data_IF_142546903904
#
_entry.id   IF_142546903904
#
_cell.length_a   1.000
_cell.length_b   1.000
_cell.length_c   1.000
_cell.angle_alpha   90.00
_cell.angle_beta   90.00
_cell.angle_gamma   90.00
#
_symmetry.space_group_name_H-M   'P 1'
#
loop_
_entity.id
_entity.type
_entity.pdbx_description
1 polymer ?
#
# COMPACT_ATOMS: atom_id res chain seq x y z
N UNK A 1 5.43 -7.44 27.83
CA UNK A 1 5.05 -6.13 27.03
C UNK A 1 4.11 -6.15 26.10
N UNK A 2 2.96 -5.18 26.38
CA UNK A 2 2.06 -4.53 25.44
C UNK A 2 2.98 -4.37 23.84
N UNK A 3 2.17 -4.49 22.85
CA UNK A 3 2.91 -4.30 21.62
C UNK A 3 2.48 -2.88 21.88
N UNK A 4 1.31 -1.82 22.36
CA UNK A 4 1.85 -0.50 22.45
C UNK A 4 2.75 -0.27 23.07
N UNK A 5 2.68 -0.37 24.38
CA UNK A 5 4.48 0.03 25.12
C UNK A 5 5.82 -0.01 24.65
N UNK A 6 6.05 -1.44 23.51
CA UNK A 6 7.22 -2.02 22.46
C UNK A 6 7.09 -0.82 21.95
N UNK A 7 6.29 -0.17 21.54
CA UNK A 7 6.14 0.47 19.95
C UNK A 7 6.04 2.12 20.39
N UNK A 8 5.58 2.60 21.51
CA UNK A 8 5.90 3.47 22.04
C UNK A 8 7.45 4.13 22.28
N UNK A 9 8.07 2.86 23.82
CA UNK A 9 9.52 2.92 23.54
C UNK A 9 10.89 3.19 22.59
N UNK A 10 10.13 2.36 21.97
CA UNK A 10 11.29 2.79 19.96
C UNK A 10 10.57 4.14 19.39
N UNK A 11 9.75 4.71 19.87
CA UNK A 11 9.25 5.99 19.13
C UNK A 11 10.14 7.01 19.63
N UNK A 12 10.77 7.95 18.65
CA UNK A 12 11.28 8.95 18.63
C UNK A 12 10.27 10.38 19.31
N UNK A 13 8.66 10.39 19.48
CA UNK A 13 8.13 11.35 19.97
C UNK A 13 6.85 9.81 21.00
N UNK A 14 7.45 9.57 22.06
CA UNK A 14 6.85 9.31 22.96
C UNK A 14 5.60 9.96 23.74
N UNK A 15 5.87 11.28 23.77
CA UNK A 15 5.13 12.22 24.47
C UNK A 15 3.93 11.98 23.66
N UNK A 16 3.83 12.16 22.05
CA UNK A 16 2.60 12.20 21.07
C UNK A 16 1.83 11.03 21.46
N UNK A 17 2.34 10.11 21.25
CA UNK A 17 1.24 8.85 21.85
C UNK A 17 0.76 8.35 23.23
N UNK A 18 1.56 8.51 24.28
CA UNK A 18 1.12 9.11 25.33
C UNK A 18 0.00 9.46 25.29
N UNK A 19 -0.39 10.77 24.92
CA UNK A 19 -1.21 11.76 25.23
C UNK A 19 -2.04 11.52 23.99
N UNK A 20 -2.43 11.21 23.31
CA UNK A 20 -3.18 9.94 22.20
C UNK A 20 -3.69 9.05 22.92
N UNK A 21 -3.12 7.92 23.73
CA UNK A 21 -3.71 6.75 24.01
C UNK A 21 -4.30 7.26 25.34
N UNK A 22 -4.47 8.22 26.02
CA UNK A 22 -5.16 8.97 27.43
C UNK A 22 -6.51 8.88 26.93
N UNK A 23 -6.34 9.30 25.71
CA UNK A 23 -8.10 10.00 25.22
C UNK A 23 -8.54 8.13 24.54
N UNK A 24 -7.97 7.26 24.72
CA UNK A 24 -8.76 6.15 23.83
C UNK A 24 -9.23 5.71 25.14
N UNK A 25 -10.84 4.94 25.09
CA UNK A 25 -11.16 4.06 25.86
C UNK A 25 -10.41 2.62 25.91
N UNK A 26 -10.47 1.66 26.63
CA UNK A 26 -10.57 0.67 26.76
C UNK A 26 -10.74 -0.42 25.70
N UNK A 27 -11.83 -0.41 24.62
CA UNK A 27 -12.17 -0.93 23.47
C UNK A 27 -11.23 -0.25 22.22
N UNK A 28 -11.15 0.66 22.47
CA UNK A 28 -9.79 1.62 21.44
C UNK A 28 -8.64 0.95 21.79
N UNK A 29 -8.41 0.72 22.85
CA UNK A 29 -6.74 0.37 22.97
C UNK A 29 -6.87 -1.66 22.62
N UNK A 30 -7.79 -2.12 22.93
CA UNK A 30 -7.65 -3.22 22.52
C UNK A 30 -7.24 -3.86 21.30
N UNK A 31 -8.26 -2.64 20.55
CA UNK A 31 -8.11 -2.71 19.13
C UNK A 31 -6.78 -2.17 18.52
N UNK A 32 -6.28 -1.43 18.99
CA UNK A 32 -5.39 -0.75 18.86
C UNK A 32 -4.23 -1.98 18.62
N UNK A 33 -3.95 -2.42 20.08
CA UNK A 33 -3.35 -3.76 20.43
C UNK A 33 -3.35 -5.03 18.90
N UNK A 34 -4.55 -4.95 18.44
CA UNK A 34 -4.91 -6.18 17.81
C UNK A 34 -4.38 -5.79 15.99
N UNK A 35 -4.49 -4.62 16.10
CA UNK A 35 -4.17 -3.52 15.21
C UNK A 35 -2.63 -3.47 14.86
N UNK A 36 -2.00 -3.58 16.02
CA UNK A 36 -0.25 -3.32 15.93
C UNK A 36 0.12 -4.87 15.47
N UNK A 37 -0.16 -6.04 16.01
CA UNK A 37 -0.18 -7.31 16.07
C UNK A 37 -0.16 -7.56 14.26
N UNK A 38 -1.33 -7.56 13.62
CA UNK A 38 -1.63 -7.72 12.38
C UNK A 38 -0.88 -7.00 11.53
N UNK A 39 -0.28 -5.48 11.63
CA UNK A 39 0.76 -4.83 11.02
C UNK A 39 1.91 -5.21 11.12
N UNK A 40 2.14 -5.40 12.41
CA UNK A 40 4.06 -6.37 12.65
C UNK A 40 3.92 -7.31 11.66
N UNK A 41 2.89 -8.38 11.72
CA UNK A 41 2.90 -9.36 10.89
C UNK A 41 2.81 -8.98 9.46
N UNK A 42 2.61 -8.23 9.02
CA UNK A 42 1.96 -7.69 7.38
C UNK A 42 3.43 -7.11 7.12
N UNK A 43 4.48 -7.04 8.17
CA UNK A 43 5.70 -5.84 8.24
C UNK A 43 5.79 -4.59 7.76
N UNK A 44 4.70 -3.89 8.54
CA UNK A 44 4.61 -2.46 8.85
C UNK A 44 5.99 -1.89 9.71
N UNK A 45 6.77 -1.25 9.51
CA UNK A 45 7.99 -0.85 9.76
C UNK A 45 8.02 0.16 11.18
N UNK A 46 6.88 0.79 11.12
CA UNK A 46 5.98 1.86 12.15
C UNK A 46 4.59 1.58 12.05
N UNK A 47 4.49 0.10 12.66
CA UNK A 47 2.63 0.18 12.78
C UNK A 47 1.89 1.13 13.79
N UNK A 48 2.62 1.54 14.77
CA UNK A 48 1.84 2.43 15.35
C UNK A 48 1.41 3.41 15.11
N UNK A 49 1.69 4.58 14.04
CA UNK A 49 1.32 5.46 13.27
C UNK A 49 0.02 4.98 12.31
N UNK A 50 -0.04 3.78 11.86
CA UNK A 50 -1.18 3.02 10.75
C UNK A 50 -2.31 2.32 12.13
N UNK A 51 -1.60 2.10 13.37
CA UNK A 51 -2.86 1.49 13.97
C UNK A 51 -3.56 2.81 14.71
N UNK A 52 -3.10 3.39 15.30
CA UNK A 52 -3.23 4.84 15.80
C UNK A 52 -4.12 5.33 15.11
N UNK A 53 -3.68 6.12 13.56
CA UNK A 53 -5.00 6.74 12.71
C UNK A 53 -5.69 5.91 12.42
N UNK A 54 -5.57 4.28 12.20
CA UNK A 54 -6.61 3.47 11.80
C UNK A 54 -8.10 4.00 13.26
N UNK A 55 -7.62 3.65 14.77
CA UNK A 55 -8.66 3.88 15.65
C UNK A 55 -9.32 5.37 15.75
N UNK A 56 -8.08 6.40 15.79
CA UNK A 56 -8.91 7.44 15.71
C UNK A 56 -9.62 8.40 14.90
N UNK A 57 -9.48 8.05 13.70
CA UNK A 57 -9.99 8.41 12.71
C UNK A 57 -10.66 7.60 12.40
N UNK A 58 -11.09 6.39 12.58
CA UNK A 58 -11.76 5.10 11.92
C UNK A 58 -11.83 4.94 10.63
N UNK A 59 -10.83 5.19 9.96
CA UNK A 59 -10.84 4.83 8.32
C UNK A 59 -9.77 3.38 8.67
N UNK A 60 -10.38 3.26 7.33
CA UNK A 60 -9.40 1.07 7.32
C UNK A 60 -7.91 1.28 6.91
N UNK A 61 -7.07 1.47 7.66
CA UNK A 61 -5.70 1.93 7.27
C UNK A 61 -5.03 0.64 7.37
N UNK A 62 -5.33 -0.72 8.26
CA UNK A 62 -4.38 -1.57 7.67
C UNK A 62 -5.11 -2.38 6.46
N UNK A 63 -6.07 -2.00 6.04
CA UNK A 63 -6.45 -2.26 4.24
C UNK A 63 -5.91 -1.52 3.57
N UNK A 64 -5.39 -0.51 3.72
CA UNK A 64 -4.74 0.96 3.09
C UNK A 64 -3.21 0.14 2.63
N UNK A 65 -2.58 -0.30 4.25
CA UNK A 65 -1.33 -0.40 4.36
C UNK A 65 -0.93 -1.90 3.22
N UNK A 66 -2.18 -2.82 3.51
CA UNK A 66 -2.31 -4.17 2.85
C UNK A 66 -2.72 -4.05 1.26
N UNK A 67 -2.79 -3.20 0.55
CA UNK A 67 -3.34 -2.53 -0.74
C UNK A 67 -1.91 -2.05 -1.12
N UNK A 68 -1.25 -0.83 -0.54
CA UNK A 68 -0.07 -0.65 -0.67
C UNK A 68 1.11 -1.57 -0.82
N UNK A 69 1.31 -2.27 0.02
CA UNK A 69 2.06 -3.59 0.06
C UNK A 69 1.76 -4.29 -1.26
N UNK A 70 0.94 -5.00 -1.30
CA UNK A 70 0.70 -5.69 -2.96
C UNK A 70 1.01 -4.61 -4.58
N UNK A 71 0.82 -3.89 -4.79
CA UNK A 71 1.26 -2.55 -5.68
C UNK A 71 2.66 -2.16 -5.18
N UNK A 72 3.50 -2.49 -4.09
CA UNK A 72 4.91 -2.33 -4.40
C UNK A 72 5.56 -3.84 -4.39
N UNK A 73 5.36 -5.11 -3.82
CA UNK A 73 5.18 -6.04 -4.49
C UNK A 73 5.54 -6.45 -5.64
N UNK A 74 3.75 -5.70 -7.03
CA UNK A 74 3.73 -5.78 -8.19
C UNK A 74 5.10 -5.03 -8.66
N UNK A 75 5.12 -3.68 -8.07
CA UNK A 75 6.95 -3.08 -8.56
C UNK A 75 8.33 -3.58 -8.32
N UNK A 76 8.19 -4.44 -7.39
CA UNK A 76 9.73 -5.53 -7.43
C UNK A 76 9.62 -6.23 -8.14
N UNK A 77 8.01 -7.14 -8.68
CA UNK A 77 8.01 -7.88 -9.56
C UNK A 77 8.43 -7.74 -11.14
N UNK A 78 9.98 -7.40 -11.12
CA UNK A 78 10.10 -7.27 -12.78
C UNK A 78 9.88 -8.07 -13.50
N UNK A 79 10.40 -9.41 -13.55
CA UNK A 79 10.62 -10.20 -13.97
C UNK A 79 8.45 -10.82 -14.21
N UNK A 80 7.77 -10.92 -13.31
CA UNK A 80 6.94 -11.59 -13.56
C UNK A 80 5.93 -10.60 -13.98
N UNK A 81 6.39 -9.05 -14.17
CA UNK A 81 5.62 -8.02 -15.07
C UNK A 81 6.16 -7.92 -16.75
N UNK A 82 7.46 -8.83 -16.61
CA UNK A 82 7.97 -8.96 -18.01
C UNK A 82 6.99 -10.20 -18.75
N UNK A 83 7.05 -11.39 -18.40
CA UNK A 83 6.06 -12.50 -18.22
C UNK A 83 4.62 -12.27 -18.82
N UNK A 84 4.05 -11.22 -17.43
CA UNK A 84 2.29 -11.00 -17.88
C UNK A 84 2.26 -10.08 -19.32
N UNK A 85 3.23 -8.89 -19.81
CA UNK A 85 3.35 -8.36 -20.89
C UNK A 85 4.08 -9.28 -22.16
N UNK A 86 4.23 -9.99 -21.80
CA UNK A 86 4.41 -10.86 -23.32
C UNK A 86 3.10 -11.79 -23.56
N UNK A 87 2.31 -11.88 -22.25
CA UNK A 87 0.71 -12.94 -22.55
C UNK A 87 -0.08 -11.77 -22.94
N UNK A 88 -0.30 -10.52 -22.70
CA UNK A 88 -1.11 -9.41 -22.24
C UNK A 88 -1.27 -8.50 -24.10
N UNK A 89 -0.03 -8.76 -24.50
CA UNK A 89 0.34 -7.44 -25.76
C UNK A 89 0.76 -8.34 -26.64
N UNK A 90 -0.35 -9.13 -27.22
CA UNK A 90 -0.39 -10.16 -28.21
C UNK A 90 -0.06 -8.72 -29.51
N UNK A 91 -0.27 -7.73 -29.46
CA UNK A 91 0.63 -6.87 -30.75
C UNK A 91 1.79 -6.36 -30.80
N UNK A 92 2.52 -7.04 -29.87
CA UNK A 92 3.95 -6.33 -30.14
C UNK A 92 4.33 -7.96 -30.95
N UNK A 93 5.36 -7.04 -31.64
CA UNK A 93 5.97 -7.91 -33.09
C UNK A 93 7.11 -8.52 -32.07
N UNK A 94 7.97 -7.91 -31.55
CA UNK A 94 9.57 -8.34 -30.87
C UNK A 94 9.04 -9.20 -29.45
N UNK A 95 10.10 -10.03 -29.65
CA UNK A 95 10.04 -10.93 -28.28
C UNK A 95 10.42 -10.39 -27.16
N UNK A 96 9.62 -9.94 -26.00
CA UNK A 96 10.26 -9.02 -25.00
C UNK A 96 11.36 -9.59 -24.12
N UNK A 97 11.56 -10.85 -23.89
CA UNK A 97 12.52 -11.14 -23.83
C UNK A 97 13.76 -11.57 -24.70
N UNK A 98 13.76 -11.16 -26.00
CA UNK A 98 15.03 -10.70 -27.04
C UNK A 98 15.36 -9.27 -26.54
N UNK A 99 14.32 -8.22 -26.53
CA UNK A 99 14.70 -6.55 -26.10
C UNK A 99 15.31 -6.66 -25.06
N UNK A 100 14.49 -7.77 -23.63
CA UNK A 100 15.05 -7.26 -22.89
C UNK A 100 16.85 -7.48 -22.40
N UNK A 101 16.96 -8.31 -23.31
CA UNK A 101 18.78 -8.96 -23.23
C UNK A 101 19.28 -8.45 -24.07
N UNK A 102 19.16 -7.57 -25.00
CA UNK A 102 19.66 -6.44 -25.92
C UNK A 102 19.83 -5.03 -25.07
N UNK A 103 18.89 -4.76 -24.37
CA UNK A 103 18.65 -3.70 -23.26
C UNK A 103 19.95 -3.74 -21.96
N UNK A 104 19.46 -5.06 -21.38
CA UNK A 104 20.79 -5.17 -20.26
C UNK A 104 22.20 -5.25 -20.88
N UNK A 105 22.45 -5.76 -22.14
CA UNK A 105 23.82 -5.39 -23.07
C UNK A 105 24.01 -3.96 -23.01
N UNK A 106 23.14 -2.99 -23.34
CA UNK A 106 23.17 -2.26 -23.43
C UNK A 106 23.86 -1.13 -22.56
N UNK A 107 22.77 -0.91 -20.85
CA UNK A 107 22.82 -0.29 -20.27
C UNK A 107 23.09 -1.03 -18.78
N UNK A 108 23.16 -3.05 -18.53
CA UNK A 108 23.69 -3.13 -17.57
C UNK A 108 22.05 -3.68 -17.37
N UNK A 109 22.09 -5.07 -16.37
CA UNK A 109 20.81 -5.64 -15.59
C UNK A 109 20.07 -4.60 -14.64
N UNK A 110 21.59 -4.32 -13.78
CA UNK A 110 20.66 -2.81 -12.64
C UNK A 110 20.26 -1.75 -13.00
N UNK A 111 20.60 -0.96 -14.35
CA UNK A 111 20.32 0.11 -15.32
C UNK A 111 18.78 -0.51 -15.57
N UNK A 112 18.45 -1.49 -16.35
CA UNK A 112 17.10 -2.01 -16.82
C UNK A 112 16.30 -1.60 -15.42
N UNK A 113 16.47 -2.56 -14.34
CA UNK A 113 15.79 -3.15 -13.25
C UNK A 113 15.48 -1.48 -12.69
N UNK A 114 16.17 -0.46 -12.45
CA UNK A 114 16.23 0.48 -12.02
C UNK A 114 14.73 1.63 -13.15
N UNK A 115 15.30 1.55 -14.06
CA UNK A 115 14.20 1.99 -14.84
C UNK A 115 12.61 1.37 -14.91
N UNK A 116 12.77 -0.18 -15.12
CA UNK A 116 11.45 -0.69 -14.80
C UNK A 116 10.94 -0.07 -13.54
N UNK A 117 11.61 0.01 -12.87
CA UNK A 117 10.46 0.27 -11.16
C UNK A 117 10.35 1.45 -11.45
N UNK A 118 11.21 2.20 -11.90
CA UNK A 118 10.75 3.58 -11.82
C UNK A 118 9.87 4.10 -12.67
N UNK A 119 9.15 2.70 -13.82
CA UNK A 119 8.31 3.55 -14.79
C UNK A 119 6.99 2.74 -13.68
N UNK A 120 7.19 1.24 -13.71
CA UNK A 120 5.97 0.67 -12.87
C UNK A 120 5.35 1.18 -11.73
N UNK A 121 6.49 2.07 -10.96
CA UNK A 121 6.09 3.27 -10.18
C UNK A 121 5.25 4.13 -10.17
N UNK A 122 5.62 4.98 -11.58
CA UNK A 122 5.01 5.91 -11.96
C UNK A 122 3.62 5.51 -12.64
N UNK A 123 3.69 4.13 -13.55
CA UNK A 123 1.92 3.67 -13.72
C UNK A 123 1.27 3.68 -12.68
N UNK A 124 1.88 2.71 -11.50
CA UNK A 124 1.26 2.47 -10.05
C UNK A 124 0.34 3.99 -9.42
N UNK A 125 1.12 4.77 -9.59
CA UNK A 125 0.75 6.11 -9.37
C UNK A 125 -0.52 6.90 -9.95
N UNK A 126 -0.92 6.48 -11.47
CA UNK A 126 -1.80 6.94 -11.91
C UNK A 126 -3.09 6.18 -11.25
N UNK A 127 -2.75 4.84 -11.09
CA UNK A 127 -3.88 3.71 -11.11
C UNK A 127 -4.38 3.89 -9.72
N UNK A 128 -3.64 4.83 -8.83
CA UNK A 128 -3.93 4.90 -7.45
C UNK A 128 -4.82 6.28 -7.88
N UNK A 129 -4.32 7.15 -8.23
CA UNK A 129 -4.88 8.30 -8.76
C UNK A 129 -6.80 7.74 -8.94
N UNK A 130 -6.74 7.12 -10.02
CA UNK A 130 -8.14 6.49 -10.46
C UNK A 130 -8.29 5.61 -9.30
N UNK A 131 -8.38 5.33 -9.06
CA UNK A 131 -9.07 4.54 -7.63
C UNK A 131 -9.23 5.36 -6.50
N UNK A 132 -8.22 6.82 -6.28
CA UNK A 132 -8.70 7.40 -5.11
C UNK A 132 -9.72 8.48 -5.80
N UNK A 133 -9.95 8.81 -7.01
CA UNK A 133 -11.16 9.83 -7.60
C UNK A 133 -12.42 9.08 -7.97
N UNK A 134 -12.33 7.64 -8.40
CA UNK A 134 -12.92 6.64 -8.33
C UNK A 134 -14.25 6.88 -9.78
N UNK A 135 -13.65 8.13 -10.29
CA UNK A 135 -14.57 8.39 -11.78
C UNK A 135 -15.76 9.62 -11.20
N UNK A 136 -15.84 10.01 -10.18
CA UNK A 136 -16.72 10.79 -9.73
C UNK A 136 -16.91 12.32 -10.88
N UNK A 137 -18.02 11.76 -11.50
CA UNK A 137 -18.45 12.61 -12.65
C UNK A 137 -19.97 13.20 -12.20
N UNK A 138 -19.83 14.93 -12.70
CA UNK A 138 -20.69 15.65 -12.27
C UNK A 138 -21.50 15.62 -13.34
N UNK A 139 -21.85 14.56 -14.46
CA UNK A 139 -22.81 14.20 -15.29
C UNK A 139 -23.56 13.14 -15.10
N UNK A 140 -23.70 12.70 -14.25
CA UNK A 140 -24.04 11.47 -13.38
C UNK A 140 -24.12 9.87 -13.72
N UNK A 141 -23.03 9.68 -14.56
CA UNK A 141 -22.60 8.64 -14.66
C UNK A 141 -22.21 7.85 -13.67
N UNK A 142 -22.41 6.20 -13.42
CA UNK A 142 -22.00 5.89 -12.45
C UNK A 142 -20.69 6.40 -12.02
N UNK A 143 -20.01 6.59 -10.73
CA UNK A 143 -18.84 6.45 -10.00
C UNK A 143 -18.55 4.93 -9.45
N UNK A 144 -17.49 5.21 -8.53
CA UNK A 144 -17.36 3.42 -7.90
C UNK A 144 -15.52 3.91 -6.65
N UNK A 145 -15.81 3.33 -5.87
CA UNK A 145 -15.10 3.24 -4.68
C UNK A 145 -14.38 2.10 -4.59
N UNK A 146 -12.95 1.58 -3.71
CA UNK A 146 -12.80 0.47 -3.42
C UNK A 146 -13.07 0.57 -1.58
N UNK A 147 -13.72 -0.69 -1.31
CA UNK A 147 -14.24 -0.83 -0.16
C UNK A 147 -13.49 -1.81 0.52
N UNK A 148 -13.13 -1.97 2.17
CA UNK A 148 -12.91 -3.05 2.82
C UNK A 148 -13.73 -4.04 2.98
N UNK A 149 -13.13 -5.05 2.94
CA UNK A 149 -14.10 -6.16 2.83
C UNK A 149 -13.83 -7.00 4.41
N UNK A 150 -14.74 -7.60 4.95
CA UNK A 150 -13.91 -8.52 6.52
C UNK A 150 -13.48 -9.86 6.17
N UNK A 151 -13.28 -10.26 7.24
CA UNK A 151 -12.69 -11.82 7.36
C UNK A 151 -14.22 -12.97 6.64
N UNK A 152 -15.05 -12.50 6.51
CA UNK A 152 -16.09 -13.40 5.85
C UNK A 152 -16.34 -12.97 3.98
N UNK A 153 -15.74 -12.39 4.11
CA UNK A 153 -16.01 -11.28 2.64
C UNK A 153 -17.48 -10.42 2.49
N UNK A 154 -17.56 -10.18 3.60
CA UNK A 154 -18.43 -8.96 3.64
C UNK A 154 -17.97 -7.36 3.90
N UNK A 155 -18.67 -6.66 3.01
CA UNK A 155 -17.94 -5.14 2.47
C UNK A 155 -18.56 -5.15 3.86
N UNK A 156 -17.51 -4.13 4.98
CA UNK A 156 -17.49 -3.07 6.15
C UNK A 156 -18.23 -1.79 5.87
N UNK A 157 -18.43 -1.72 4.67
CA UNK A 157 -18.86 0.16 4.34
C UNK A 157 -17.87 0.81 4.47
N UNK A 158 -16.57 0.63 4.81
CA UNK A 158 -15.18 1.60 4.93
C UNK A 158 -14.92 1.78 3.38
N UNK A 159 -14.80 2.84 2.71
CA UNK A 159 -13.79 3.01 1.92
C UNK A 159 -12.01 3.33 1.62
N UNK A 160 -11.51 2.29 1.42
CA UNK A 160 -10.22 2.25 0.95
C UNK A 160 -9.60 3.45 -0.15
N UNK A 161 -8.96 4.74 0.60
CA UNK A 161 -9.03 5.47 -0.26
C UNK A 161 -7.64 6.47 0.80
N UNK A 162 -7.42 7.66 -0.21
CA UNK A 162 -6.15 8.32 0.14
C UNK A 162 -5.05 7.54 -0.07
N UNK A 163 -4.73 6.48 -0.97
CA UNK A 163 -3.69 5.81 -1.31
C UNK A 163 -2.83 6.73 -1.93
N UNK A 164 -2.44 8.10 -2.51
CA UNK A 164 -1.71 8.40 -2.74
C UNK A 164 -0.87 8.93 -1.81
N UNK A 165 -2.12 9.52 -0.71
CA UNK A 165 -0.96 10.07 0.68
C UNK A 165 0.14 9.44 1.28
N UNK A 166 -0.08 8.29 0.89
CA UNK A 166 0.94 7.27 1.75
C UNK A 166 1.74 6.43 1.07
N UNK A 167 1.15 6.49 -0.51
CA UNK A 167 2.23 5.98 -1.58
C UNK A 167 3.86 6.76 -1.70
N UNK A 168 3.87 7.35 -1.49
CA UNK A 168 5.06 8.44 -2.07
C UNK A 168 6.19 8.18 -0.72
N UNK A 169 5.77 7.40 0.03
CA UNK A 169 6.79 7.38 1.53
C UNK A 169 6.51 5.93 1.89
N UNK A 170 5.68 5.23 1.16
CA UNK A 170 5.67 3.87 1.56
C UNK A 170 6.77 2.73 1.58
N UNK A 171 7.91 3.34 0.73
CA UNK A 171 9.20 2.31 0.93
C UNK A 171 9.71 2.17 1.81
N UNK A 172 9.45 3.16 2.97
CA UNK A 172 10.05 3.51 4.34
C UNK A 172 9.42 2.87 5.32
N UNK A 173 7.89 2.65 5.00
CA UNK A 173 6.90 2.05 6.01
C UNK A 173 6.82 0.49 5.70
N UNK A 174 7.38 -0.31 4.74
CA UNK A 174 7.49 -2.05 4.38
C UNK A 174 8.55 -2.35 4.36
#
# INVERSE_FOLDING_TARGET
>A
MSLIEKYIASSDNEKYYRERLDQLDQTQKAKLEDLLDRLEKAGAKKPLDWALSNVEESIPQFARFLMLKGLFEIIEDIEGNMGFAEDVDESYEDDIEEVSNQLKTAIGEDGLNKFLKSYTKGVMWQVINLIDEGNYNTNGDPGWVLKEVNSEGKITGKNVGGLHESFVDFEEEI
#
